data_IF_292851166813
#
_entry.id   IF_292851166813
#
_cell.length_a   1.000
_cell.length_b   1.000
_cell.length_c   1.000
_cell.angle_alpha   90.00
_cell.angle_beta   90.00
_cell.angle_gamma   90.00
#
_symmetry.space_group_name_H-M   'P 1'
#
loop_
_entity.id
_entity.type
_entity.pdbx_description
1 polymer ?
#
# COMPACT_ATOMS: atom_id res chain seq x y z
N UNK A 1 -4.30 -25.84 18.18
CA UNK A 1 -4.90 -24.54 18.35
C UNK A 1 -4.07 -23.71 18.90
N UNK A 2 -4.32 -22.30 18.79
CA UNK A 2 -3.06 -21.38 18.91
C UNK A 2 -3.77 -20.29 20.01
N UNK A 3 -2.94 -20.00 20.75
CA UNK A 3 -3.28 -18.74 21.84
C UNK A 3 -2.49 -17.69 21.40
N UNK A 4 -3.24 -16.51 21.58
CA UNK A 4 -2.57 -15.26 21.51
C UNK A 4 -2.70 -14.78 22.50
N UNK A 5 -1.45 -14.34 22.98
CA UNK A 5 -0.77 -13.47 23.94
C UNK A 5 -1.12 -12.13 23.67
N UNK A 6 -2.07 -11.16 24.37
CA UNK A 6 -2.23 -10.37 24.11
C UNK A 6 -1.04 -9.22 24.73
N UNK A 7 0.49 -8.49 24.36
CA UNK A 7 1.43 -8.06 24.66
C UNK A 7 1.00 -6.82 25.49
N UNK A 8 0.93 -7.34 26.60
CA UNK A 8 0.27 -6.11 28.07
C UNK A 8 1.09 -5.10 27.90
N UNK A 9 2.56 -5.62 27.84
CA UNK A 9 3.36 -4.09 28.01
C UNK A 9 3.51 -3.34 26.96
N UNK A 10 2.83 -3.59 25.46
CA UNK A 10 2.84 -2.77 24.21
C UNK A 10 1.38 -2.37 23.68
N UNK A 11 0.78 -2.69 24.60
CA UNK A 11 -0.38 -2.11 24.42
C UNK A 11 -1.30 -2.88 23.34
N UNK A 12 -0.89 -4.01 23.52
CA UNK A 12 -1.80 -4.77 22.35
C UNK A 12 -1.36 -4.28 20.68
N UNK A 13 -0.49 -3.48 20.57
CA UNK A 13 0.04 -2.95 19.01
C UNK A 13 0.90 -3.45 18.71
N UNK A 14 2.07 -4.58 19.83
CA UNK A 14 3.79 -5.37 19.29
C UNK A 14 4.50 -4.45 18.81
N UNK A 15 4.26 -2.58 18.93
CA UNK A 15 5.43 -1.72 18.67
C UNK A 15 6.40 -1.56 20.14
N UNK A 16 7.48 -1.53 20.22
CA UNK A 16 8.59 -0.90 20.93
C UNK A 16 9.65 0.00 20.30
N UNK A 17 10.40 0.20 21.74
CA UNK A 17 11.33 1.70 20.95
C UNK A 17 12.88 0.50 20.49
N UNK A 18 13.10 0.47 18.88
CA UNK A 18 14.06 0.04 19.17
C UNK A 18 15.58 -0.35 19.74
N UNK A 19 15.74 0.44 20.55
CA UNK A 19 16.92 0.52 21.43
C UNK A 19 16.77 0.07 22.80
N UNK A 20 15.87 0.85 23.66
CA UNK A 20 15.61 0.49 24.87
C UNK A 20 14.89 -0.74 24.90
N UNK A 21 14.01 -1.01 23.89
CA UNK A 21 12.84 -2.13 23.94
C UNK A 21 11.56 -2.40 25.20
N UNK A 22 11.53 -1.09 25.39
CA UNK A 22 10.21 -0.48 26.10
C UNK A 22 9.25 -0.05 25.44
N UNK A 23 7.60 -0.27 25.71
CA UNK A 23 6.80 -0.11 25.32
C UNK A 23 7.08 1.27 24.79
N UNK A 24 6.18 1.83 23.80
CA UNK A 24 5.89 3.07 23.45
C UNK A 24 4.78 3.53 23.86
N UNK A 25 4.98 4.79 24.15
CA UNK A 25 3.88 5.93 24.56
C UNK A 25 2.97 5.87 23.90
N UNK A 26 1.61 5.60 24.56
CA UNK A 26 0.66 5.66 23.87
C UNK A 26 0.58 6.90 22.42
N UNK A 27 0.55 8.38 22.81
CA UNK A 27 0.81 9.39 22.53
C UNK A 27 1.68 8.95 20.74
N UNK A 28 2.62 8.32 20.87
CA UNK A 28 3.79 8.29 20.10
C UNK A 28 3.25 6.78 19.04
N UNK A 29 2.67 5.96 19.84
CA UNK A 29 2.14 5.02 19.06
C UNK A 29 1.11 5.37 18.25
N UNK A 30 -0.28 6.16 18.42
CA UNK A 30 -1.12 6.68 17.83
C UNK A 30 -0.45 7.43 16.58
N UNK A 31 0.83 7.65 16.51
CA UNK A 31 1.46 8.76 15.81
C UNK A 31 1.91 7.64 14.52
N UNK A 32 2.65 6.63 15.29
CA UNK A 32 3.06 5.76 14.32
C UNK A 32 2.23 5.47 13.57
N UNK A 33 1.34 4.71 13.95
CA UNK A 33 0.24 3.81 13.24
C UNK A 33 -0.66 4.67 12.66
N UNK A 34 -1.07 5.93 12.83
CA UNK A 34 -1.63 6.76 11.76
C UNK A 34 -0.56 7.20 10.62
N UNK A 35 1.05 7.19 10.86
CA UNK A 35 1.62 6.98 9.54
C UNK A 35 1.62 5.89 8.97
N UNK A 36 1.98 4.97 9.44
CA UNK A 36 1.83 3.70 8.56
C UNK A 36 0.11 3.45 7.95
N UNK A 37 -0.86 3.64 8.40
CA UNK A 37 -2.07 3.21 7.94
C UNK A 37 -1.76 4.57 6.56
N UNK A 38 -1.52 5.63 6.85
CA UNK A 38 -1.41 7.13 5.52
C UNK A 38 -0.47 6.01 4.41
N UNK A 39 0.56 5.13 4.84
CA UNK A 39 1.54 4.72 3.94
C UNK A 39 0.90 3.45 3.13
N UNK A 40 0.12 2.92 3.83
CA UNK A 40 -0.33 1.41 3.34
C UNK A 40 -1.67 1.80 2.39
N UNK A 41 -2.32 2.68 2.75
CA UNK A 41 -3.25 3.60 1.70
C UNK A 41 -3.41 4.20 0.51
N UNK A 42 -1.57 5.18 0.83
CA UNK A 42 -1.17 5.38 -0.77
C UNK A 42 -0.95 4.41 -1.55
N UNK A 43 0.18 2.83 -0.96
CA UNK A 43 0.72 1.84 -1.29
C UNK A 43 -0.98 1.39 -2.33
N UNK A 44 -1.83 1.08 -1.27
CA UNK A 44 -2.86 0.11 -2.11
C UNK A 44 -3.60 1.27 -3.49
N UNK A 45 -4.00 2.50 -2.89
CA UNK A 45 -4.26 3.61 -4.08
C UNK A 45 -2.61 3.73 -5.25
N UNK A 46 -1.75 4.05 -4.86
CA UNK A 46 -0.90 3.47 -6.51
C UNK A 46 -0.35 2.03 -6.92
N UNK A 47 -1.38 1.31 -6.45
CA UNK A 47 -1.22 -0.14 -7.21
C UNK A 47 -2.26 -0.31 -8.33
N UNK A 48 -3.37 0.19 -7.84
CA UNK A 48 -4.23 0.74 -9.38
C UNK A 48 -3.40 1.88 -9.89
N UNK A 49 -2.58 1.26 -10.56
CA UNK A 49 -2.39 1.63 -11.60
C UNK A 49 -3.84 1.98 -12.36
N UNK A 50 -4.96 2.59 -12.48
CA UNK A 50 -5.60 2.96 -13.70
C UNK A 50 -5.09 2.96 -14.89
N UNK A 51 -4.53 1.50 -15.22
CA UNK A 51 -4.50 1.31 -16.95
C UNK A 51 -5.74 1.75 -17.61
N UNK A 52 -5.52 3.12 -17.71
CA UNK A 52 -6.81 3.90 -18.51
C UNK A 52 -6.98 2.56 -19.57
N UNK A 53 -8.06 2.22 -19.82
CA UNK A 53 -8.28 1.04 -21.51
C UNK A 53 -7.82 1.48 -22.54
N UNK A 54 -7.80 3.00 -22.95
CA UNK A 54 -7.16 3.86 -23.65
C UNK A 54 -5.62 3.64 -24.02
N UNK A 55 -4.83 3.24 -23.11
CA UNK A 55 -3.24 3.29 -22.69
C UNK A 55 -3.24 1.79 -23.14
N UNK A 56 -4.01 0.80 -22.76
CA UNK A 56 -4.02 -0.90 -23.32
C UNK A 56 -4.18 -0.79 -24.91
N UNK A 57 -5.26 0.26 -25.41
CA UNK A 57 -5.63 0.16 -26.57
C UNK A 57 -4.85 0.54 -27.46
N UNK A 58 -4.40 1.65 -27.06
CA UNK A 58 -3.02 2.43 -27.48
C UNK A 58 -1.79 1.50 -27.65
N UNK A 59 -1.51 0.95 -26.48
CA UNK A 59 -0.17 0.29 -26.78
C UNK A 59 -0.40 -1.20 -27.56
N UNK A 60 -1.99 -1.94 -27.22
CA UNK A 60 -2.05 -3.00 -28.57
C UNK A 60 -2.31 -2.47 -29.93
N UNK A 61 -2.40 -1.57 -30.57
CA UNK A 61 -2.68 -1.06 -31.71
C UNK A 61 -1.30 -0.20 -32.32
N UNK A 62 -0.48 -0.48 -32.12
CA UNK A 62 0.80 -0.41 -31.98
C UNK A 62 2.19 -1.41 -32.57
N UNK A 63 1.21 -2.96 -32.03
CA UNK A 63 2.48 -3.82 -32.15
C UNK A 63 2.38 -4.61 -34.07
N UNK A 64 2.55 -3.55 -34.63
CA UNK A 64 2.86 -3.97 -36.13
C UNK A 64 3.59 -3.01 -37.11
N UNK A 65 4.31 -3.91 -37.94
CA UNK A 65 4.89 -3.14 -38.92
C UNK A 65 4.40 -2.56 -39.65
N UNK A 66 3.58 -1.33 -39.75
CA UNK A 66 2.51 -0.69 -40.49
C UNK A 66 1.92 -0.23 -40.02
N UNK A 67 2.35 1.38 -39.31
CA UNK A 67 1.15 2.14 -38.91
C UNK A 67 0.29 2.47 -39.37
N UNK A 68 -0.92 2.06 -40.02
CA UNK A 68 -2.38 2.96 -39.81
C UNK A 68 -3.35 2.73 -38.45
N UNK A 69 -3.53 3.73 -38.14
CA UNK A 69 -4.18 3.98 -37.05
C UNK A 69 -5.89 3.71 -37.51
N UNK A 70 -6.44 2.89 -37.55
CA UNK A 70 -8.15 3.05 -38.03
C UNK A 70 -8.60 3.24 -36.59
N UNK A 71 -9.35 4.47 -36.86
CA UNK A 71 -10.40 5.05 -36.34
C UNK A 71 -12.00 4.47 -36.89
N UNK A 72 -12.30 3.47 -36.82
CA UNK A 72 -13.96 3.34 -36.98
C UNK A 72 -14.96 4.34 -36.17
N UNK A 73 -15.36 5.13 -37.03
CA UNK A 73 -16.79 6.03 -36.14
C UNK A 73 -17.44 5.14 -35.67
#
# INVERSE_FOLDING_TARGET
MFHELDCIGCHSSGFVHAQTLEPLLIEDLVLQLGRMVRRERSQLIGKNRTRCIVDDYQQSNSRGAGRSTYKGD
#
